data_IF_782050572980
#
_entry.id   IF_782050572980
#
_cell.length_a   1.000
_cell.length_b   1.000
_cell.length_c   1.000
_cell.angle_alpha   90.00
_cell.angle_beta   90.00
_cell.angle_gamma   90.00
#
_symmetry.space_group_name_H-M   'P 1'
#
loop_
_entity.id
_entity.type
_entity.pdbx_description
1 polymer ?
#
# COMPACT_ATOMS: atom_id res chain seq x y z
N UNK A 1 5.47 10.44 -5.03
CA UNK A 1 4.30 11.29 -5.38
C UNK A 1 4.10 11.83 -6.58
N UNK A 2 2.96 11.67 -6.81
CA UNK A 2 2.74 12.23 -8.37
C UNK A 2 1.73 13.04 -8.50
N UNK A 3 1.75 14.59 -9.26
CA UNK A 3 0.35 14.73 -9.86
C UNK A 3 -0.03 14.99 -10.96
N UNK A 4 -1.26 14.76 -11.45
CA UNK A 4 -1.76 15.81 -12.59
C UNK A 4 -2.91 16.25 -12.87
N UNK A 5 -2.63 17.11 -13.52
CA UNK A 5 -3.41 18.36 -13.85
C UNK A 5 -4.27 18.20 -15.30
N UNK A 6 -5.32 17.75 -15.16
CA UNK A 6 -6.39 18.22 -16.38
C UNK A 6 -7.90 18.44 -16.08
N UNK A 7 -8.26 18.97 -16.99
CA UNK A 7 -10.20 19.30 -17.38
C UNK A 7 -10.73 17.87 -17.49
N UNK A 8 -10.04 17.16 -18.31
CA UNK A 8 -10.45 15.66 -18.87
C UNK A 8 -9.57 14.79 -17.88
N UNK A 9 -10.71 13.97 -16.85
CA UNK A 9 -10.22 13.18 -15.62
C UNK A 9 -9.85 11.61 -15.89
N UNK A 10 -10.41 11.61 -17.19
CA UNK A 10 -10.23 10.00 -18.43
C UNK A 10 -8.93 10.21 -18.86
N UNK A 11 -8.48 11.50 -19.21
CA UNK A 11 -7.27 11.36 -19.38
C UNK A 11 -6.20 11.37 -18.62
N UNK A 12 -6.31 11.70 -17.65
CA UNK A 12 -5.60 12.16 -16.48
C UNK A 12 -5.07 10.56 -15.66
N UNK A 13 -6.23 10.06 -15.65
CA UNK A 13 -6.52 8.67 -14.69
C UNK A 13 -5.27 7.51 -15.65
N UNK A 14 -5.81 7.82 -16.93
CA UNK A 14 -4.71 6.83 -18.37
C UNK A 14 -3.58 7.35 -17.84
N UNK A 15 -2.80 8.41 -17.76
CA UNK A 15 -1.84 9.20 -17.81
C UNK A 15 -1.24 8.32 -15.96
N UNK A 16 -2.17 8.50 -15.80
CA UNK A 16 -1.38 8.42 -13.96
C UNK A 16 -1.07 6.83 -13.71
N UNK A 17 -2.16 6.21 -14.45
CA UNK A 17 -1.76 4.70 -14.34
C UNK A 17 -0.54 4.39 -15.19
N UNK A 18 -0.03 5.13 -15.87
CA UNK A 18 0.91 4.64 -16.56
C UNK A 18 2.23 5.00 -15.55
N UNK A 19 2.43 5.97 -14.90
CA UNK A 19 3.04 6.30 -13.85
C UNK A 19 3.79 5.34 -12.29
N UNK A 20 4.90 5.02 -12.53
CA UNK A 20 5.42 4.38 -11.50
C UNK A 20 5.84 4.97 -10.30
N UNK A 21 5.15 5.62 -9.49
CA UNK A 21 4.18 6.32 -8.26
C UNK A 21 3.72 5.43 -7.13
N UNK A 22 4.32 5.18 -5.65
CA UNK A 22 2.99 4.63 -4.59
C UNK A 22 1.99 5.78 -4.32
N UNK A 23 2.10 6.87 -4.84
CA UNK A 23 1.15 8.64 -4.33
C UNK A 23 0.91 8.99 -6.07
N UNK A 24 -0.30 8.47 -6.31
CA UNK A 24 -1.22 9.70 -7.24
C UNK A 24 -2.19 10.33 -6.86
N UNK A 25 -1.67 11.69 -7.25
CA UNK A 25 -3.09 12.56 -6.95
C UNK A 25 -3.73 13.24 -8.35
N UNK A 26 -5.00 12.97 -8.63
CA UNK A 26 -5.72 13.39 -10.04
C UNK A 26 -6.21 15.12 -9.59
N UNK A 27 -5.73 16.10 -10.59
CA UNK A 27 -5.91 17.13 -9.87
C UNK A 27 -6.17 17.64 -8.35
N UNK A 28 -4.56 17.63 -7.59
CA UNK A 28 -4.32 17.88 -6.61
C UNK A 28 -2.56 18.37 -6.28
N UNK A 29 -2.33 18.56 -5.86
CA UNK A 29 -0.59 18.78 -5.50
C UNK A 29 -0.14 17.74 -5.21
N UNK A 30 1.03 17.63 -5.62
CA UNK A 30 2.24 16.12 -4.91
C UNK A 30 2.47 16.44 -3.55
N UNK A 31 2.01 17.24 -2.69
CA UNK A 31 2.07 17.15 -1.24
C UNK A 31 0.92 17.33 -0.94
N UNK A 32 0.72 16.27 -0.39
CA UNK A 32 -0.57 15.69 0.48
C UNK A 32 -0.02 14.29 1.14
N UNK A 33 -0.72 14.87 2.79
CA UNK A 33 -0.63 13.39 3.20
C UNK A 33 -1.83 13.54 4.06
N UNK A 34 -2.34 12.26 5.03
CA UNK A 34 -3.23 12.11 5.70
C UNK A 34 -3.02 10.79 6.42
N UNK A 35 -3.40 10.62 8.31
CA UNK A 35 -2.66 9.78 8.56
C UNK A 35 -3.09 7.93 8.73
N UNK A 36 -4.02 8.40 7.74
CA UNK A 36 -5.04 6.94 7.61
C UNK A 36 -4.78 6.67 6.38
N UNK A 37 -4.10 7.33 5.33
CA UNK A 37 -3.57 6.76 4.29
C UNK A 37 -2.15 5.86 4.02
N UNK A 38 -1.70 4.99 3.32
CA UNK A 38 -0.66 4.09 3.17
C UNK A 38 0.29 5.41 2.79
N UNK A 39 1.10 5.70 3.50
CA UNK A 39 2.22 6.46 2.44
C UNK A 39 3.58 5.89 2.31
N UNK A 40 3.91 5.86 1.19
CA UNK A 40 5.06 4.78 0.46
C UNK A 40 5.25 4.61 -0.69
N UNK A 41 6.62 4.59 -1.24
CA UNK A 41 7.55 4.36 -2.29
C UNK A 41 7.82 3.51 -3.14
N UNK A 42 8.39 3.26 -4.38
CA UNK A 42 8.45 2.49 -4.88
C UNK A 42 9.49 2.77 -5.91
N UNK A 43 10.58 1.73 -6.59
CA UNK A 43 12.16 2.34 -7.26
C UNK A 43 13.02 2.43 -6.48
N UNK A 44 13.76 3.70 -6.50
CA UNK A 44 14.52 4.41 -5.77
C UNK A 44 13.74 4.99 -4.38
N UNK A 45 12.95 5.36 -4.53
CA UNK A 45 12.02 5.61 -3.43
C UNK A 45 11.83 4.85 -2.44
N UNK A 46 11.48 3.45 -2.60
CA UNK A 46 11.17 2.54 -1.72
C UNK A 46 11.03 0.98 -2.13
N UNK A 47 10.89 0.07 -1.40
CA UNK A 47 10.56 -1.38 -1.78
C UNK A 47 9.19 -1.75 -2.19
N UNK A 48 8.04 -0.43 -2.01
CA UNK A 48 6.93 -0.60 -1.98
C UNK A 48 5.79 -0.99 -0.43
N UNK A 49 6.89 -0.81 0.43
CA UNK A 49 5.79 -0.75 1.79
C UNK A 49 5.59 0.58 1.74
N UNK A 50 4.77 0.56 2.81
CA UNK A 50 3.90 2.21 3.01
C UNK A 50 3.72 2.36 5.16
N UNK A 51 3.64 3.60 5.63
CA UNK A 51 3.20 3.56 6.42
C UNK A 51 1.79 4.47 6.42
N UNK A 52 1.29 4.47 7.51
CA UNK A 52 -0.11 5.10 7.66
C UNK A 52 -1.48 4.01 7.47
N UNK A 53 -2.76 4.79 8.01
CA UNK A 53 -3.58 3.49 8.26
C UNK A 53 -3.46 2.21 8.68
N UNK A 54 -4.22 1.55 7.68
CA UNK A 54 -4.18 -0.08 7.99
C UNK A 54 -2.58 -0.72 7.58
N UNK A 55 -2.06 -0.10 6.99
CA UNK A 55 -0.93 -0.85 6.20
C UNK A 55 0.76 -0.36 7.92
N UNK A 56 0.01 0.39 8.80
CA UNK A 56 0.99 0.28 9.84
C UNK A 56 0.46 -1.05 10.77
N UNK A 57 -0.44 -2.02 10.55
CA UNK A 57 -0.55 -3.09 10.73
C UNK A 57 0.61 -4.15 10.56
N UNK A 58 0.87 -4.40 9.30
CA UNK A 58 1.40 -5.24 8.43
C UNK A 58 2.54 -4.67 8.80
N UNK A 59 3.35 -3.34 8.87
CA UNK A 59 4.73 -3.34 8.82
C UNK A 59 5.14 -3.26 10.04
N UNK A 60 4.63 -3.01 11.20
CA UNK A 60 4.76 -3.20 12.44
C UNK A 60 4.07 -3.92 13.88
N UNK A 61 3.28 -4.93 13.16
CA UNK A 61 3.33 -6.56 13.74
C UNK A 61 3.29 -7.29 12.86
N UNK A 62 3.33 -8.62 13.47
CA UNK A 62 3.76 -9.97 12.61
C UNK A 62 2.72 -10.87 12.70
N UNK A 63 2.47 -11.25 11.30
CA UNK A 63 1.17 -12.75 11.89
C UNK A 63 1.78 -13.84 12.32
N UNK A 64 0.83 -13.77 13.24
CA UNK A 64 1.03 -15.01 13.95
C UNK A 64 0.04 -16.34 13.74
N UNK A 65 0.52 -17.56 13.04
CA UNK A 65 -0.37 -18.61 12.63
C UNK A 65 -0.45 -19.24 14.06
N UNK A 66 -1.10 -19.89 14.72
CA UNK A 66 -1.26 -20.52 15.78
C UNK A 66 -2.37 -21.59 15.93
N UNK A 67 -1.97 -23.01 16.38
CA UNK A 67 -2.68 -24.36 16.45
C UNK A 67 -2.62 -24.86 17.39
N UNK A 68 -4.02 -24.92 18.13
CA UNK A 68 -3.92 -25.78 19.49
C UNK A 68 -4.60 -27.26 19.37
N UNK A 69 -3.93 -28.24 19.84
CA UNK A 69 -4.88 -29.67 19.69
C UNK A 69 -4.92 -29.68 21.15
N UNK A 70 -5.99 -30.46 21.91
CA UNK A 70 -6.19 -30.70 23.44
C UNK A 70 -5.26 -32.04 23.12
N UNK A 71 -4.89 -32.91 22.66
CA UNK A 71 -4.51 -34.44 22.17
C UNK A 71 -3.57 -34.51 20.79
N UNK A 72 -2.29 -35.07 20.92
CA UNK A 72 -1.65 -35.21 19.74
C UNK A 72 -2.21 -36.15 18.46
N UNK A 73 -2.65 -36.12 17.46
CA UNK A 73 -3.34 -36.75 16.51
C UNK A 73 -2.39 -38.18 16.36
N UNK A 74 -2.96 -38.98 15.90
CA UNK A 74 -2.09 -40.03 15.03
C UNK A 74 -2.41 -39.61 13.83
N UNK A 75 -0.43 -40.29 13.25
CA UNK A 75 -0.17 -39.49 12.13
C UNK A 75 0.16 -41.09 11.52
N UNK A 76 -0.78 -40.78 9.91
CA UNK A 76 -0.05 -42.74 9.57
C UNK A 76 1.48 -43.01 9.22
N UNK A 77 1.16 -44.28 9.20
CA UNK A 77 2.58 -44.62 8.62
C UNK A 77 3.01 -44.66 7.29
#
# INVERSE_FOLDING_TARGET
SAGVISRDVGRALRLGEQLRTGLLHINDQTVNDEVINPFGGVGASGNGTSVGGSSNIDEFTQWQWLTLKGEAPAYPL
#
